data_IF_384483318568
#
_entry.id   IF_384483318568
#
_cell.length_a   1.000
_cell.length_b   1.000
_cell.length_c   1.000
_cell.angle_alpha   90.00
_cell.angle_beta   90.00
_cell.angle_gamma   90.00
#
_symmetry.space_group_name_H-M   'P 1'
#
loop_
_entity.id
_entity.type
_entity.pdbx_description
1 polymer ?
#
# COMPACT_ATOMS: atom_id res chain seq x y z
N UNK A 1 3.46 9.57 -9.74
CA UNK A 1 3.78 9.92 -11.00
C UNK A 1 5.61 10.31 -11.05
N UNK A 2 5.37 11.54 -10.41
CA UNK A 2 6.38 12.38 -10.53
C UNK A 2 7.53 11.75 -9.52
N UNK A 3 7.61 11.51 -8.45
CA UNK A 3 8.34 10.62 -7.51
C UNK A 3 8.84 9.58 -8.42
N UNK A 4 8.00 8.74 -9.12
CA UNK A 4 8.59 7.47 -9.54
C UNK A 4 9.42 8.03 -10.65
N UNK A 5 9.04 8.84 -11.24
CA UNK A 5 10.37 9.51 -12.38
C UNK A 5 11.83 9.50 -11.81
N UNK A 6 11.77 10.50 -10.70
CA UNK A 6 12.59 10.67 -9.90
C UNK A 6 13.80 10.07 -9.38
N UNK A 7 12.75 8.75 -8.89
CA UNK A 7 13.42 7.75 -8.13
C UNK A 7 13.70 6.73 -9.60
N UNK A 8 13.51 6.81 -10.85
CA UNK A 8 14.31 5.89 -12.05
C UNK A 8 15.28 6.99 -12.05
N UNK A 9 15.51 7.97 -12.25
CA UNK A 9 16.74 8.75 -12.77
C UNK A 9 17.76 8.78 -11.64
N UNK A 10 17.74 8.70 -10.44
CA UNK A 10 18.41 8.27 -9.34
C UNK A 10 18.69 6.81 -9.37
N UNK A 11 18.11 5.74 -9.98
CA UNK A 11 18.93 4.58 -10.58
C UNK A 11 18.17 3.89 -9.28
N UNK A 12 16.87 4.25 -8.27
CA UNK A 12 16.37 3.32 -7.22
C UNK A 12 15.46 2.66 -8.38
N UNK A 13 15.24 1.64 -8.38
CA UNK A 13 14.02 0.57 -9.27
C UNK A 13 13.19 0.47 -8.58
N UNK A 14 13.32 -0.21 -6.84
CA UNK A 14 12.14 0.02 -6.01
C UNK A 14 11.05 0.96 -5.66
N UNK A 15 11.62 2.37 -5.69
CA UNK A 15 11.26 3.74 -5.27
C UNK A 15 10.34 3.67 -6.60
N UNK A 16 10.91 3.46 -7.70
CA UNK A 16 10.13 4.02 -8.64
C UNK A 16 8.82 3.28 -9.24
N UNK A 17 9.11 1.48 -9.04
CA UNK A 17 7.97 0.42 -9.32
C UNK A 17 6.96 0.79 -8.15
N UNK A 18 7.40 0.99 -6.41
CA UNK A 18 6.17 1.48 -5.98
C UNK A 18 5.87 2.43 -6.01
N UNK A 19 6.11 3.85 -6.06
CA UNK A 19 5.72 4.97 -6.30
C UNK A 19 4.90 4.71 -7.34
N UNK A 20 5.17 4.47 -8.60
CA UNK A 20 4.17 4.28 -9.79
C UNK A 20 2.92 3.08 -10.00
N UNK A 21 3.54 2.42 -8.87
CA UNK A 21 1.93 1.20 -8.63
C UNK A 21 0.83 1.78 -7.45
N UNK A 22 1.63 2.05 -6.53
CA UNK A 22 0.17 2.57 -5.79
C UNK A 22 -0.13 4.34 -6.33
N UNK A 23 0.38 4.65 -7.05
CA UNK A 23 -0.23 5.75 -7.92
C UNK A 23 -1.15 5.53 -8.48
N UNK A 24 -1.16 4.39 -9.57
CA UNK A 24 -2.08 3.53 -10.35
C UNK A 24 -3.37 2.51 -9.27
N UNK A 25 -2.67 2.19 -8.72
CA UNK A 25 -3.75 1.54 -7.23
C UNK A 25 -5.03 2.68 -7.07
N UNK A 26 -4.19 3.75 -6.36
CA UNK A 26 -5.40 4.55 -5.94
C UNK A 26 -6.34 5.43 -7.02
N UNK A 27 -5.86 5.52 -8.20
CA UNK A 27 -6.48 5.90 -9.51
C UNK A 27 -7.51 4.38 -9.52
N UNK A 28 -7.42 3.84 -10.05
CA UNK A 28 -8.50 2.70 -10.27
C UNK A 28 -9.31 2.29 -9.28
N UNK A 29 -8.88 2.62 -7.98
CA UNK A 29 -10.03 2.20 -6.60
C UNK A 29 -10.91 3.27 -7.20
N UNK A 30 -10.43 4.81 -7.17
CA UNK A 30 -11.38 6.03 -7.53
C UNK A 30 -12.22 6.18 -8.87
N UNK A 31 -11.47 5.13 -9.91
CA UNK A 31 -12.60 4.83 -10.94
C UNK A 31 -13.69 3.91 -10.27
N UNK A 32 -13.12 2.75 -9.59
CA UNK A 32 -14.40 2.02 -9.27
C UNK A 32 -15.14 2.80 -8.20
N UNK A 33 -15.37 3.65 -7.35
CA UNK A 33 -16.19 4.83 -6.73
C UNK A 33 -17.10 5.70 -7.10
N UNK A 34 -16.39 6.50 -7.98
CA UNK A 34 -17.10 7.70 -8.85
C UNK A 34 -18.18 7.05 -9.71
N UNK A 35 -19.38 7.52 -9.71
CA UNK A 35 -20.19 7.16 -10.21
C UNK A 35 -20.21 7.82 -11.86
N UNK A 36 -19.46 8.41 -12.47
CA UNK A 36 -18.98 8.85 -13.30
C UNK A 36 -18.25 7.81 -14.40
N UNK A 37 -17.40 7.34 -14.00
CA UNK A 37 -17.11 5.95 -14.67
C UNK A 37 -17.90 4.93 -15.15
N UNK A 38 -18.65 4.51 -14.25
CA UNK A 38 -19.69 3.57 -14.51
C UNK A 38 -19.35 2.40 -13.86
N UNK A 39 -18.35 1.80 -13.74
CA UNK A 39 -17.88 0.65 -13.31
C UNK A 39 -18.83 0.09 -12.06
N UNK A 40 -19.31 0.84 -11.25
CA UNK A 40 -20.38 0.35 -9.90
C UNK A 40 -21.84 -0.46 -11.26
N UNK A 41 -21.83 0.46 -11.85
CA UNK A 41 -23.26 0.61 -12.81
C UNK A 41 -23.00 -0.73 -13.89
N UNK A 42 -22.18 -1.23 -14.73
CA UNK A 42 -21.30 -1.90 -15.66
C UNK A 42 -22.19 -3.28 -14.12
N UNK A 43 -22.12 -3.50 -12.88
CA UNK A 43 -22.46 -4.79 -12.02
C UNK A 43 -23.90 -4.69 -11.30
N UNK A 44 -24.68 -3.69 -11.50
CA UNK A 44 -26.39 -3.68 -11.51
C UNK A 44 -26.80 -4.76 -11.84
N UNK A 45 -26.79 -5.21 -13.28
CA UNK A 45 -27.29 -6.43 -13.64
C UNK A 45 -26.73 -7.76 -13.47
N UNK A 46 -25.69 -7.27 -12.87
CA UNK A 46 -24.35 -8.75 -12.17
C UNK A 46 -25.64 -9.93 -11.23
N UNK A 47 -25.21 -10.78 -11.08
CA UNK A 47 -25.37 -11.59 -9.80
C UNK A 47 -25.16 -11.02 -8.58
N UNK A 48 -25.79 -11.40 -7.44
CA UNK A 48 -25.59 -10.94 -6.41
C UNK A 48 -23.68 -10.96 -5.47
N UNK A 49 -23.57 -9.95 -5.04
CA UNK A 49 -22.11 -10.31 -4.92
C UNK A 49 -20.89 -10.21 -5.72
N UNK A 50 -21.58 -9.98 -7.01
CA UNK A 50 -20.31 -9.84 -8.22
C UNK A 50 -19.36 -8.99 -8.23
N UNK A 51 -19.61 -7.53 -7.93
CA UNK A 51 -19.24 -6.56 -7.38
C UNK A 51 -18.12 -6.58 -6.08
N UNK A 52 -18.22 -7.50 -5.06
CA UNK A 52 -17.92 -7.24 -4.34
C UNK A 52 -16.93 -8.53 -4.19
N UNK A 53 -16.80 -9.96 -4.93
CA UNK A 53 -15.93 -10.95 -5.69
C UNK A 53 -14.79 -9.77 -6.46
N UNK A 54 -15.05 -8.85 -7.37
CA UNK A 54 -14.58 -8.60 -7.90
C UNK A 54 -13.25 -7.46 -7.35
N UNK A 55 -14.31 -6.67 -6.18
CA UNK A 55 -13.20 -6.20 -5.31
C UNK A 55 -11.85 -7.15 -4.43
N UNK A 56 -13.06 -8.09 -3.98
CA UNK A 56 -11.91 -9.21 -3.45
C UNK A 56 -10.50 -9.24 -4.21
N UNK A 57 -11.06 -9.70 -5.41
CA UNK A 57 -9.47 -10.27 -5.84
C UNK A 57 -8.99 -9.02 -6.57
N UNK A 58 -9.75 -7.93 -6.63
CA UNK A 58 -8.54 -7.44 -7.06
C UNK A 58 -7.32 -6.70 -5.90
N UNK A 59 -8.31 -6.63 -4.06
CA UNK A 59 -7.37 -6.47 -3.38
C UNK A 59 -6.40 -7.77 -3.42
N UNK A 60 -6.85 -8.95 -3.69
CA UNK A 60 -5.50 -10.13 -2.88
C UNK A 60 -4.44 -9.67 -4.12
N UNK A 61 -4.68 -9.34 -5.34
CA UNK A 61 -3.76 -9.04 -6.77
C UNK A 61 -2.84 -8.11 -5.88
N UNK A 62 -3.26 -7.13 -5.44
CA UNK A 62 -2.26 -5.76 -4.81
C UNK A 62 -2.01 -6.29 -3.51
N UNK A 63 -2.47 -7.46 -2.66
CA UNK A 63 -2.00 -7.57 -1.63
C UNK A 63 -0.50 -8.84 -2.40
N UNK A 64 -0.56 -9.95 -2.92
CA UNK A 64 0.65 -10.12 -3.58
C UNK A 64 1.50 -9.28 -4.14
N UNK A 65 1.42 -8.65 -4.88
CA UNK A 65 2.32 -7.33 -5.43
C UNK A 65 2.74 -6.91 -4.09
N UNK A 66 2.39 -6.69 -2.99
CA UNK A 66 2.26 -5.60 -1.97
C UNK A 66 3.42 -6.88 -1.29
N UNK A 67 3.04 -8.23 -0.70
CA UNK A 67 4.17 -9.02 -0.50
C UNK A 67 5.14 -9.25 -1.24
N UNK A 68 5.46 -9.14 -2.53
CA UNK A 68 6.84 -9.42 -3.13
C UNK A 68 7.78 -7.82 -2.64
N UNK A 69 7.18 -6.96 -3.02
CA UNK A 69 7.67 -5.61 -2.54
C UNK A 69 7.92 -5.76 -0.88
N UNK A 70 7.78 -6.17 -0.35
CA UNK A 70 7.80 -6.05 1.59
C UNK A 70 9.35 -7.48 1.66
N UNK A 71 9.14 -8.50 0.75
CA UNK A 71 10.44 -9.62 0.66
C UNK A 71 11.65 -8.43 -0.23
N UNK A 72 11.05 -7.26 -1.00
CA UNK A 72 12.40 -6.24 -1.19
C UNK A 72 13.03 -5.62 -0.19
N UNK A 73 12.15 -5.20 0.54
CA UNK A 73 12.57 -4.33 1.93
C UNK A 73 13.33 -4.88 3.01
N UNK A 74 13.39 -6.36 2.81
CA UNK A 74 13.96 -6.65 4.26
C UNK A 74 14.90 -6.47 4.51
N UNK A 75 16.00 -5.80 3.68
CA UNK A 75 17.38 -5.40 3.96
C UNK A 75 17.30 -3.94 3.88
N UNK A 76 16.44 -3.13 4.09
CA UNK A 76 16.10 -1.80 3.87
C UNK A 76 16.60 -1.16 5.38
N UNK A 77 15.69 -0.76 5.95
CA UNK A 77 15.14 -0.14 7.45
C UNK A 77 14.06 -1.15 7.77
N UNK A 78 13.99 -0.88 9.43
CA UNK A 78 12.79 -2.15 9.38
C UNK A 78 11.04 -1.09 9.73
N UNK A 79 11.96 0.37 9.69
CA UNK A 79 10.22 0.59 9.65
C UNK A 79 9.87 1.41 8.12
N UNK A 80 10.43 0.88 7.11
CA UNK A 80 9.59 0.12 5.29
C UNK A 80 9.50 -1.10 5.61
N UNK A 81 10.05 -1.77 5.89
CA UNK A 81 9.74 -2.86 6.17
C UNK A 81 8.06 -3.37 7.05
N UNK A 82 8.24 -2.56 7.95
CA UNK A 82 7.13 -2.76 8.68
C UNK A 82 5.98 -2.34 7.71
N UNK A 83 6.11 -1.06 7.36
CA UNK A 83 5.17 -0.62 6.83
C UNK A 83 4.80 -1.55 5.56
N UNK A 84 5.32 -2.04 4.35
CA UNK A 84 4.86 -2.80 3.72
C UNK A 84 4.13 -3.96 3.89
N UNK A 85 4.93 -4.79 5.44
CA UNK A 85 3.91 -6.07 5.85
C UNK A 85 3.01 -5.48 6.76
N UNK A 86 2.69 -4.10 7.39
CA UNK A 86 1.36 -4.21 7.71
C UNK A 86 -0.09 -3.73 6.40
N UNK A 87 0.38 -2.90 5.28
CA UNK A 87 0.09 -2.59 3.97
C UNK A 87 -0.71 -4.02 3.87
N UNK A 88 0.37 -5.20 3.54
CA UNK A 88 0.32 -6.79 2.96
C UNK A 88 -0.76 -7.42 3.97
N UNK A 89 -1.14 -7.10 5.12
CA UNK A 89 -1.70 -7.74 6.48
C UNK A 89 -3.49 -6.92 5.90
N UNK A 90 -3.11 -5.62 5.91
CA UNK A 90 -3.96 -4.51 5.32
C UNK A 90 -5.38 -5.23 4.04
N UNK A 91 -4.67 -5.40 3.05
CA UNK A 91 -4.94 -6.09 2.00
C UNK A 91 -5.38 -6.97 1.72
N UNK A 92 -4.96 -7.99 2.98
CA UNK A 92 -5.53 -9.84 3.32
C UNK A 92 -6.95 -9.71 4.17
N UNK A 93 -7.27 -8.63 4.88
CA UNK A 93 -8.28 -8.31 5.91
C UNK A 93 -9.28 -7.95 5.43
N UNK A 94 -8.95 -6.85 4.39
CA UNK A 94 -9.83 -6.16 3.36
C UNK A 94 -10.56 -7.35 2.00
N UNK A 95 -9.78 -8.17 1.62
CA UNK A 95 -10.30 -8.82 0.67
C UNK A 95 -10.70 -9.53 1.08
N UNK A 96 -10.75 -10.08 2.36
CA UNK A 96 -11.33 -11.09 2.64
C UNK A 96 -12.79 -10.95 3.01
N UNK A 97 -12.90 -9.30 4.19
CA UNK A 97 -14.15 -9.29 3.67
C UNK A 97 -15.21 -8.97 2.69
N UNK A 98 -14.60 -8.38 1.66
CA UNK A 98 -15.28 -8.37 0.46
C UNK A 98 -15.68 -9.64 -0.26
N UNK A 99 -14.65 -10.79 -0.03
CA UNK A 99 -15.14 -12.12 -0.56
C UNK A 99 -15.73 -12.74 -0.01
N UNK A 100 -15.89 -12.35 1.55
CA UNK A 100 -17.21 -12.91 2.32
C UNK A 100 -18.22 -12.47 2.53
N UNK A 101 -18.36 -11.34 1.77
CA UNK A 101 -19.35 -10.34 1.66
C UNK A 101 -20.02 -9.87 3.35
N UNK A 102 -19.00 -9.50 3.76
CA UNK A 102 -19.19 -9.05 4.88
C UNK A 102 -19.23 -7.15 4.90
N UNK A 103 -20.53 -6.99 5.85
CA UNK A 103 -20.79 -5.33 5.71
C UNK A 103 -19.66 -4.62 6.54
N UNK A 104 -19.78 -3.63 6.36
CA UNK A 104 -18.74 -2.93 6.67
C UNK A 104 -18.60 -2.27 8.38
N UNK A 105 -20.07 -2.63 9.05
CA UNK A 105 -19.59 -2.55 10.20
C UNK A 105 -18.80 -4.09 11.22
N UNK A 106 -19.00 -4.94 10.41
CA UNK A 106 -17.85 -6.32 10.75
C UNK A 106 -16.39 -5.94 11.22
N UNK A 107 -16.13 -7.16 12.19
CA UNK A 107 -15.16 -6.90 12.65
C UNK A 107 -14.06 -6.79 12.19
N UNK A 108 -13.49 -8.17 10.93
CA UNK A 108 -12.79 -8.53 10.13
C UNK A 108 -12.76 -6.75 8.68
N UNK A 109 -13.85 -6.42 8.45
CA UNK A 109 -13.57 -5.07 7.69
C UNK A 109 -12.91 -3.57 8.95
N UNK A 110 -13.35 -3.79 9.92
CA UNK A 110 -13.18 -2.71 10.82
C UNK A 110 -11.33 -2.47 11.07
N UNK A 111 -10.89 -4.29 11.37
CA UNK A 111 -9.53 -4.87 11.90
C UNK A 111 -8.91 -3.86 10.42
N UNK A 112 -9.05 -4.68 9.33
CA UNK A 112 -8.26 -4.10 8.23
C UNK A 112 -8.40 -2.57 7.92
N UNK A 113 -9.38 -1.82 8.05
CA UNK A 113 -9.02 -0.46 8.16
C UNK A 113 -8.38 0.24 9.07
N UNK A 114 -8.48 -0.17 10.28
CA UNK A 114 -7.32 0.18 11.31
C UNK A 114 -5.92 -0.27 10.89
N UNK A 115 -5.51 -1.06 10.35
CA UNK A 115 -4.35 -1.32 10.37
C UNK A 115 -4.28 -0.73 8.77
N UNK A 116 -4.78 -0.17 8.38
CA UNK A 116 -4.61 0.44 6.88
C UNK A 116 -3.81 2.37 7.64
N UNK A 117 -5.28 2.32 8.58
CA UNK A 117 -4.72 3.46 9.12
C UNK A 117 -3.00 3.84 9.88
N UNK A 118 -2.88 2.74 10.39
CA UNK A 118 -1.46 2.47 11.06
C UNK A 118 -0.39 1.94 9.81
N UNK A 119 -0.02 1.60 8.50
CA UNK A 119 0.26 2.27 7.54
C UNK A 119 0.48 3.23 6.95
N UNK A 120 -0.78 4.27 7.02
CA UNK A 120 -0.47 5.29 6.66
C UNK A 120 0.23 6.33 7.90
N UNK A 121 0.05 6.46 9.04
CA UNK A 121 1.26 6.71 10.17
C UNK A 121 2.52 5.92 9.85
N UNK A 122 2.88 5.07 9.56
CA UNK A 122 4.03 4.30 9.25
C UNK A 122 4.66 4.85 8.19
N UNK A 123 3.80 5.42 6.85
CA UNK A 123 4.38 6.21 5.70
C UNK A 123 4.23 7.26 5.67
N UNK A 124 4.28 8.01 6.62
CA UNK A 124 4.04 9.61 6.95
C UNK A 124 5.94 9.47 7.83
N UNK A 125 5.85 8.56 8.88
CA UNK A 125 6.71 8.39 9.79
C UNK A 125 8.34 8.07 8.28
N UNK A 126 7.87 7.37 7.22
CA UNK A 126 8.91 7.10 6.50
C UNK A 126 9.49 8.35 5.83
N UNK A 127 7.94 9.01 5.15
CA UNK A 127 8.12 9.88 4.71
C UNK A 127 9.11 10.97 5.48
N UNK A 128 9.16 11.18 6.42
CA UNK A 128 9.51 12.36 7.71
C UNK A 128 10.87 12.52 7.64
N UNK A 129 11.38 10.67 7.72
CA UNK A 129 12.58 10.44 7.52
C UNK A 129 13.31 10.66 6.74
N UNK A 130 12.62 10.49 5.75
CA UNK A 130 13.29 10.40 4.22
C UNK A 130 13.76 12.32 3.90
N UNK A 131 12.78 12.86 4.63
CA UNK A 131 12.87 14.22 4.20
C UNK A 131 13.92 15.40 5.29
N UNK A 132 14.49 14.31 6.61
CA UNK A 132 14.76 14.65 7.66
C UNK A 132 16.45 14.64 7.06
N UNK A 133 17.25 15.82 6.88
CA UNK A 133 18.16 15.98 6.56
C UNK A 133 19.16 16.54 7.47
N UNK A 134 20.64 16.70 7.95
CA UNK A 134 21.68 17.54 8.57
C UNK A 134 21.95 19.01 8.13
N UNK A 135 21.48 19.01 6.78
CA UNK A 135 20.57 20.43 6.19
C UNK A 135 19.65 21.48 5.90
N UNK A 136 18.66 20.50 6.39
CA UNK A 136 17.30 21.14 7.12
C UNK A 136 16.79 20.82 7.95
N UNK A 137 17.41 20.42 9.31
CA UNK A 137 17.40 19.76 10.50
C UNK A 137 17.61 19.21 11.79
N UNK A 138 17.84 19.33 12.78
CA UNK A 138 18.45 18.93 13.65
C UNK A 138 17.88 18.03 14.53
N UNK A 139 16.82 17.17 14.16
CA UNK A 139 16.02 15.86 14.85
C UNK A 139 16.54 14.99 13.42
N UNK A 140 16.59 13.85 13.61
CA UNK A 140 16.36 12.53 13.23
C UNK A 140 15.81 11.74 13.65
N UNK A 141 15.35 10.82 12.53
CA UNK A 141 13.99 10.00 12.98
C UNK A 141 14.55 8.55 12.80
N UNK A 142 15.07 7.65 14.03
CA UNK A 142 15.45 6.11 14.09
C UNK A 142 14.91 5.41 13.15
N UNK A 143 14.97 4.71 11.97
CA UNK A 143 14.77 3.79 10.85
C UNK A 143 14.75 2.59 11.32
N UNK A 144 16.08 2.26 11.94
CA UNK A 144 16.91 0.87 12.00
C UNK A 144 17.13 0.50 10.74
N UNK A 145 18.56 0.28 10.43
CA UNK A 145 18.82 -0.19 8.96
C UNK A 145 19.23 -1.59 9.72
N UNK A 146 18.65 -2.33 8.31
CA UNK A 146 18.93 -3.92 8.34
C UNK A 146 19.97 -4.02 7.71
N UNK A 147 20.86 -3.48 7.18
CA UNK A 147 21.64 -3.70 6.05
C UNK A 147 22.84 -4.18 6.80
N UNK A 148 23.54 -5.18 7.32
CA UNK A 148 24.95 -5.64 7.65
C UNK A 148 26.00 -4.26 7.82
N UNK A 149 26.41 -4.54 8.81
CA UNK A 149 27.85 -3.35 8.44
C UNK A 149 29.21 -3.43 8.20
N UNK A 150 28.98 -4.44 7.02
CA UNK A 150 30.50 -4.66 6.63
C UNK A 150 30.05 -5.18 4.75
N UNK A 151 28.86 -4.42 3.98
CA UNK A 151 28.95 -4.31 2.53
C UNK A 151 28.86 -2.97 2.71
N UNK A 152 30.30 -2.60 2.11
CA UNK A 152 30.77 -1.27 1.07
C UNK A 152 31.82 -1.04 2.17
#
# INVERSE_FOLDING_TARGET
WAQAIAESQAGNNFGAIAFTSYGAFWLAYATILIPGFGVAQAYANAPEHTLDNALGIFLISWGIFTFILWIATIRSTVTLSTMFFVLTITFMFLASAHLAHLSAGNIVTKIGGALGVVTAFLAWYNAAAGLYNPSNTFVRLPTGSLAHPHSE
#
